data_IF_684752350127
#
_entry.id   IF_684752350127
#
_cell.length_a   1.000
_cell.length_b   1.000
_cell.length_c   1.000
_cell.angle_alpha   90.00
_cell.angle_beta   90.00
_cell.angle_gamma   90.00
#
_symmetry.space_group_name_H-M   'P 1'
#
loop_
_entity.id
_entity.type
_entity.pdbx_description
1 polymer ?
#
# COMPACT_ATOMS: atom_id res chain seq x y z
N UNK A 1 18.69 5.17 1.74
CA UNK A 1 19.90 3.92 2.64
C UNK A 1 18.84 2.76 2.70
N UNK A 2 19.22 1.86 2.55
CA UNK A 2 18.17 0.25 2.99
C UNK A 2 18.60 -0.02 3.86
N UNK A 3 18.32 -0.80 4.52
CA UNK A 3 18.42 -1.57 5.47
C UNK A 3 17.36 -2.69 5.84
N UNK A 4 17.57 -3.33 7.20
CA UNK A 4 16.75 -4.67 7.31
C UNK A 4 16.23 -4.22 9.22
N UNK A 5 15.17 -4.56 9.29
CA UNK A 5 14.94 -4.95 10.84
C UNK A 5 14.33 -6.34 10.83
N UNK A 6 14.64 -6.37 12.29
CA UNK A 6 14.04 -8.34 12.21
C UNK A 6 12.99 -8.01 14.12
N UNK A 7 12.45 -8.12 14.49
CA UNK A 7 11.54 -8.33 15.72
C UNK A 7 11.03 -9.68 15.84
N UNK A 8 11.15 -10.43 17.38
CA UNK A 8 10.46 -11.01 17.39
C UNK A 8 8.92 -10.77 18.77
N UNK A 9 7.92 -11.87 17.80
CA UNK A 9 6.54 -11.64 18.30
C UNK A 9 5.94 -12.52 19.00
N UNK A 10 5.18 -12.69 19.87
CA UNK A 10 4.67 -13.69 20.18
C UNK A 10 3.01 -14.02 19.51
N UNK A 11 2.81 -15.07 18.83
CA UNK A 11 1.48 -15.40 17.74
C UNK A 11 0.67 -16.51 18.25
N UNK A 12 -0.40 -15.76 19.12
CA UNK A 12 -1.20 -17.01 19.06
C UNK A 12 -1.87 -17.39 17.87
N UNK A 13 -2.37 -18.84 18.04
CA UNK A 13 -2.64 -19.75 17.09
C UNK A 13 -3.42 -20.47 17.64
N UNK A 14 -4.92 -21.38 16.24
CA UNK A 14 -5.76 -22.02 17.37
C UNK A 14 -5.08 -23.30 16.91
N UNK A 15 -5.11 -24.46 17.88
CA UNK A 15 -5.01 -25.80 17.39
C UNK A 15 -5.86 -26.78 17.98
N UNK A 16 -6.28 -27.22 16.85
CA UNK A 16 -7.95 -27.86 16.90
C UNK A 16 -7.75 -29.22 16.83
N UNK A 17 -7.75 -30.25 17.81
CA UNK A 17 -8.05 -31.78 17.59
C UNK A 17 -9.39 -32.81 17.78
N UNK A 18 -9.29 -33.22 16.91
CA UNK A 18 -10.72 -34.61 16.83
C UNK A 18 -10.58 -35.35 17.66
N UNK A 19 -11.27 -35.90 18.65
CA UNK A 19 -11.42 -36.87 19.76
C UNK A 19 -11.83 -38.33 18.75
N UNK A 20 -11.63 -39.38 19.38
CA UNK A 20 -12.18 -40.48 19.18
C UNK A 20 -13.37 -40.49 19.24
N UNK A 21 -14.42 -39.35 19.67
CA UNK A 21 -15.76 -39.63 19.41
C UNK A 21 -16.38 -38.35 18.54
N UNK A 22 -15.15 -37.85 17.66
CA UNK A 22 -15.95 -37.01 16.99
C UNK A 22 -16.01 -35.12 17.45
N UNK A 23 -15.69 -35.06 18.43
CA UNK A 23 -15.88 -33.86 19.10
C UNK A 23 -14.51 -32.96 18.48
N UNK A 24 -14.62 -31.61 18.09
CA UNK A 24 -13.99 -30.70 17.82
C UNK A 24 -13.23 -30.07 18.77
N UNK A 25 -12.06 -30.25 19.57
CA UNK A 25 -11.78 -29.09 20.70
C UNK A 25 -10.70 -28.39 20.21
N UNK A 26 -10.61 -26.78 20.22
CA UNK A 26 -10.04 -25.92 19.96
C UNK A 26 -9.10 -25.61 21.13
N UNK A 27 -7.67 -25.31 21.13
CA UNK A 27 -6.95 -24.70 22.73
C UNK A 27 -5.96 -23.71 21.80
N UNK A 28 -5.61 -22.18 22.14
CA UNK A 28 -5.25 -21.09 21.85
C UNK A 28 -3.56 -21.53 22.32
N UNK A 29 -3.05 -21.66 21.84
CA UNK A 29 -1.42 -21.55 22.00
C UNK A 29 -0.65 -20.68 21.14
N UNK A 30 0.24 -20.16 22.03
CA UNK A 30 1.49 -19.31 21.79
C UNK A 30 2.48 -19.77 21.26
N UNK A 31 3.11 -19.15 19.91
CA UNK A 31 4.31 -19.54 19.44
C UNK A 31 5.19 -18.10 19.26
N UNK A 32 6.80 -17.86 19.25
CA UNK A 32 7.24 -16.97 19.22
C UNK A 32 7.81 -16.65 17.42
N UNK A 33 7.59 -15.93 17.17
CA UNK A 33 7.65 -15.78 15.64
C UNK A 33 9.01 -14.42 15.15
N UNK A 34 10.02 -15.20 14.78
CA UNK A 34 11.02 -14.31 13.98
C UNK A 34 10.48 -13.40 12.88
N UNK A 35 10.20 -11.91 12.82
CA UNK A 35 9.72 -11.24 11.58
C UNK A 35 10.90 -10.55 11.30
N UNK A 36 11.08 -10.52 9.45
CA UNK A 36 11.98 -9.61 9.12
C UNK A 36 11.84 -8.67 8.26
N UNK A 37 11.83 -7.87 8.18
CA UNK A 37 11.34 -6.45 6.73
C UNK A 37 12.61 -5.86 6.54
N UNK A 38 12.57 -5.33 4.72
CA UNK A 38 13.75 -4.62 4.20
C UNK A 38 13.04 -3.20 4.89
N UNK A 39 13.36 -2.09 4.48
CA UNK A 39 13.27 -0.88 4.26
C UNK A 39 13.94 0.35 3.95
N UNK A 40 13.25 1.28 3.06
CA UNK A 40 14.23 2.09 2.31
C UNK A 40 14.12 3.59 3.41
N UNK A 41 14.81 3.70 3.61
CA UNK A 41 15.08 5.34 4.58
C UNK A 41 15.44 6.33 3.12
N UNK A 42 14.57 7.83 3.15
CA UNK A 42 14.93 8.54 2.55
C UNK A 42 14.95 9.83 3.22
N UNK A 43 16.29 10.23 3.11
CA UNK A 43 16.08 10.98 4.79
C UNK A 43 15.80 12.00 4.34
N UNK A 44 15.19 12.51 5.57
CA UNK A 44 14.51 14.31 5.75
C UNK A 44 13.21 13.33 5.03
N UNK A 45 12.34 12.86 4.35
CA UNK A 45 10.90 12.27 3.96
C UNK A 45 10.47 11.61 4.10
N UNK A 46 10.60 10.21 3.70
CA UNK A 46 9.69 9.32 4.34
C UNK A 46 10.45 7.43 4.42
N UNK A 47 10.41 7.05 4.90
CA UNK A 47 10.67 4.99 4.99
C UNK A 47 9.60 4.30 4.58
N UNK A 48 9.91 3.61 3.51
CA UNK A 48 9.30 2.50 3.26
C UNK A 48 9.40 1.12 3.54
N UNK A 49 8.47 0.57 3.93
CA UNK A 49 9.24 -1.03 4.33
C UNK A 49 8.42 -2.00 3.23
N UNK A 50 8.78 -2.76 3.46
CA UNK A 50 9.03 -4.19 2.34
C UNK A 50 7.44 -4.58 2.85
N UNK A 51 6.43 -4.83 1.48
CA UNK A 51 4.97 -5.18 1.73
C UNK A 51 5.04 -6.42 2.73
N UNK A 52 3.82 -6.19 3.23
CA UNK A 52 3.28 -7.01 4.57
C UNK A 52 4.45 -7.45 5.78
N UNK A 53 5.29 -6.48 5.99
CA UNK A 53 6.21 -6.26 6.92
C UNK A 53 4.92 -5.25 8.28
N UNK A 54 4.74 -6.18 9.24
CA UNK A 54 4.02 -5.50 10.62
C UNK A 54 4.58 -4.09 10.78
N UNK A 55 2.71 -3.17 11.13
CA UNK A 55 2.87 -2.17 11.34
C UNK A 55 4.21 -1.93 12.73
N UNK A 56 4.08 -2.25 13.53
CA UNK A 56 5.36 -2.14 14.65
C UNK A 56 6.21 -1.91 14.31
N UNK A 57 6.63 -2.20 13.49
CA UNK A 57 8.04 -1.74 12.42
C UNK A 57 8.14 -0.29 12.37
N UNK A 58 7.32 0.71 12.55
CA UNK A 58 7.41 2.31 12.13
C UNK A 58 7.80 2.62 13.74
N UNK A 59 7.35 1.77 14.64
CA UNK A 59 7.47 2.16 16.14
C UNK A 59 9.23 1.32 16.66
N UNK A 60 9.36 0.69 15.74
CA UNK A 60 11.15 0.24 16.91
C UNK A 60 11.41 1.37 15.37
N UNK A 61 11.37 1.80 14.43
CA UNK A 61 12.17 2.79 13.29
C UNK A 61 12.40 3.42 14.19
N UNK A 62 10.95 4.43 14.79
CA UNK A 62 10.75 5.57 15.33
C UNK A 62 11.43 5.57 16.59
N UNK A 63 11.94 4.76 17.36
CA UNK A 63 12.80 4.08 18.57
C UNK A 63 13.69 4.36 18.38
N UNK A 64 14.71 3.76 17.49
CA UNK A 64 15.67 3.77 17.08
C UNK A 64 16.57 5.17 16.66
N UNK A 65 15.73 5.63 15.36
CA UNK A 65 15.94 6.91 14.93
C UNK A 65 15.80 7.80 15.46
N UNK A 66 15.03 8.14 16.65
CA UNK A 66 14.49 9.10 17.63
C UNK A 66 13.33 9.83 16.61
N UNK A 67 12.60 9.44 15.90
CA UNK A 67 11.94 10.04 14.87
C UNK A 67 10.25 9.39 15.35
N UNK A 68 9.27 10.01 15.12
CA UNK A 68 7.58 9.91 15.08
C UNK A 68 7.76 9.08 13.52
N UNK A 69 7.40 8.16 13.15
CA UNK A 69 6.87 7.69 11.84
C UNK A 69 5.23 7.23 11.99
N UNK A 70 4.79 7.81 10.90
CA UNK A 70 2.73 7.53 10.65
C UNK A 70 3.08 7.36 9.44
N UNK A 71 1.88 6.00 9.05
CA UNK A 71 1.60 5.80 7.99
C UNK A 71 1.35 6.60 7.15
N UNK A 72 1.87 6.91 5.75
CA UNK A 72 1.36 7.92 4.83
C UNK A 72 0.36 7.97 4.03
N UNK A 73 -0.79 9.06 4.36
CA UNK A 73 -2.08 8.98 3.28
C UNK A 73 -1.55 9.37 1.97
N UNK A 74 -1.67 8.71 1.02
CA UNK A 74 -1.71 9.79 -0.27
C UNK A 74 -3.40 9.39 -1.10
N UNK A 75 -2.72 11.13 -1.54
CA UNK A 75 -4.26 11.71 -2.18
C UNK A 75 -4.15 10.94 -3.36
N UNK A 76 -5.25 10.14 -3.66
CA UNK A 76 -5.15 9.21 -4.83
C UNK A 76 -5.79 10.09 -5.81
N UNK A 77 -6.54 11.03 -5.85
CA UNK A 77 -7.41 11.74 -6.61
C UNK A 77 -6.65 12.55 -7.21
N UNK A 78 -5.81 13.46 -6.25
CA UNK A 78 -4.86 14.27 -7.05
C UNK A 78 -3.87 13.53 -7.82
N UNK A 79 -3.87 12.12 -7.25
CA UNK A 79 -2.51 11.37 -8.38
C UNK A 79 -2.88 11.36 -9.57
N UNK A 80 -3.56 11.09 -9.45
CA UNK A 80 -4.66 10.84 -11.16
C UNK A 80 -4.82 11.91 -11.40
N UNK A 81 -5.12 13.24 -11.56
CA UNK A 81 -5.13 14.36 -11.84
C UNK A 81 -4.24 15.09 -12.43
N UNK A 82 -2.82 14.37 -12.11
CA UNK A 82 -1.84 14.96 -12.22
C UNK A 82 -0.49 14.71 -13.59
N UNK A 83 -1.34 13.33 -14.16
CA UNK A 83 -0.89 12.81 -14.62
C UNK A 83 -1.84 13.05 -16.07
N UNK A 84 -0.73 13.46 -17.25
CA UNK A 84 -0.86 14.19 -18.59
C UNK A 84 -2.05 13.38 -19.16
N UNK A 85 -1.91 11.62 -19.64
CA UNK A 85 -2.99 10.92 -19.85
C UNK A 85 -2.73 9.70 -19.16
N UNK A 86 -2.83 9.56 -17.93
CA UNK A 86 -3.44 8.04 -17.54
C UNK A 86 -4.29 6.76 -18.13
N UNK A 87 -3.67 5.67 -17.98
CA UNK A 87 -4.31 4.86 -18.99
C UNK A 87 -4.89 4.05 -17.90
N UNK A 88 -5.29 3.91 -17.06
CA UNK A 88 -5.95 2.82 -15.69
C UNK A 88 -6.24 1.78 -15.97
N UNK A 89 -6.13 1.27 -15.17
CA UNK A 89 -6.52 -0.31 -15.38
C UNK A 89 -7.12 -0.76 -14.25
N UNK A 90 -7.11 -0.12 -13.26
CA UNK A 90 -7.91 -0.47 -11.86
C UNK A 90 -8.45 1.05 -10.75
N UNK A 91 -9.44 0.95 -10.65
CA UNK A 91 -9.84 2.07 -9.80
C UNK A 91 -10.48 1.47 -8.88
N UNK A 92 -10.28 1.88 -7.77
CA UNK A 92 -10.96 1.93 -6.45
C UNK A 92 -11.49 2.64 -5.97
N UNK A 93 -12.85 2.64 -5.00
CA UNK A 93 -13.09 3.80 -4.50
C UNK A 93 -14.49 3.60 -2.85
N UNK A 94 -14.26 4.48 -2.16
CA UNK A 94 -15.41 4.28 -1.48
C UNK A 94 -16.47 4.67 -1.79
N UNK A 95 -17.84 4.49 -1.10
CA UNK A 95 -18.90 4.87 -1.11
C UNK A 95 -19.70 5.40 -2.33
N UNK A 96 -20.39 4.33 -3.22
CA UNK A 96 -21.26 4.89 -4.51
C UNK A 96 -22.15 4.92 -4.62
N UNK A 97 -23.34 5.62 -4.61
CA UNK A 97 -24.77 5.17 -4.78
C UNK A 97 -25.33 5.30 -3.09
N UNK A 98 -26.60 4.34 -2.64
CA UNK A 98 -26.50 4.27 -1.59
C UNK A 98 -26.62 3.13 -0.73
N UNK A 99 -25.69 2.16 -1.27
CA UNK A 99 -25.22 0.77 -0.34
C UNK A 99 -24.34 0.18 -0.39
N UNK A 100 -23.13 0.65 -1.28
CA UNK A 100 -21.91 0.65 -1.74
C UNK A 100 -21.10 0.78 -0.72
N UNK A 101 -20.36 -0.05 0.11
CA UNK A 101 -19.80 0.53 1.05
C UNK A 101 -18.07 0.88 0.47
N UNK A 102 -17.53 0.05 -0.62
CA UNK A 102 -16.79 0.66 -1.47
C UNK A 102 -16.67 -0.88 -2.74
N UNK A 103 -15.73 -0.46 -3.37
CA UNK A 103 -15.76 -1.72 -4.94
C UNK A 103 -14.87 -1.16 -5.52
N UNK A 104 -14.66 -2.45 -6.01
CA UNK A 104 -12.69 -1.88 -7.28
C UNK A 104 -13.34 -2.09 -8.76
N UNK A 105 -12.70 -1.88 -9.66
CA UNK A 105 -12.90 -1.98 -10.89
C UNK A 105 -11.67 -2.12 -11.50
N UNK A 106 -11.55 -2.99 -12.75
CA UNK A 106 -10.37 -3.54 -13.36
C UNK A 106 -10.81 -3.59 -14.95
N UNK A 107 -9.89 -3.06 -15.59
CA UNK A 107 -10.35 -2.90 -17.07
C UNK A 107 -8.55 -2.50 -17.95
N UNK A 108 -9.28 -1.87 -19.42
CA UNK A 108 -7.74 -1.31 -19.48
C UNK A 108 -8.42 -0.18 -20.27
N UNK A 109 -7.71 0.81 -20.13
CA UNK A 109 -8.23 2.22 -19.83
C UNK A 109 -9.89 2.83 -19.04
N UNK A 110 -10.09 2.08 -18.50
CA UNK A 110 -11.27 1.74 -17.36
C UNK A 110 -12.00 3.50 -17.55
N UNK A 111 -11.01 5.13 -16.83
CA UNK A 111 -11.40 6.25 -17.25
C UNK A 111 -12.17 6.61 -17.88
N UNK A 112 -12.33 6.00 -19.51
CA UNK A 112 -13.23 6.61 -20.78
C UNK A 112 -14.82 5.39 -20.21
N UNK A 113 -14.23 4.42 -19.44
CA UNK A 113 -15.61 3.63 -19.09
C UNK A 113 -16.77 4.63 -18.49
N UNK A 114 -18.00 4.50 -18.93
CA UNK A 114 -19.09 5.57 -18.23
C UNK A 114 -18.97 4.94 -16.74
N UNK A 115 -19.26 3.68 -16.27
CA UNK A 115 -19.18 3.36 -15.04
C UNK A 115 -18.24 3.59 -14.38
N UNK A 116 -16.72 3.71 -14.78
CA UNK A 116 -16.01 4.14 -13.75
C UNK A 116 -15.68 5.57 -13.89
N UNK A 117 -16.72 6.48 -15.05
CA UNK A 117 -16.41 8.01 -14.95
C UNK A 117 -17.42 8.65 -13.85
N UNK A 118 -18.38 7.61 -13.60
CA UNK A 118 -19.53 8.28 -13.25
C UNK A 118 -18.76 8.51 -11.68
N UNK A 119 -18.39 7.21 -11.10
CA UNK A 119 -17.42 6.70 -9.86
C UNK A 119 -16.54 7.81 -9.75
N UNK A 120 -15.45 8.21 -10.39
CA UNK A 120 -14.11 8.92 -10.30
C UNK A 120 -14.84 10.60 -9.94
N UNK A 121 -16.32 10.76 -10.73
CA UNK A 121 -17.14 12.08 -10.64
C UNK A 121 -17.91 12.19 -8.67
N UNK A 122 -18.14 10.77 -8.33
CA UNK A 122 -19.01 11.35 -7.36
C UNK A 122 -18.40 10.10 -6.08
N UNK A 123 -17.34 10.13 -6.29
CA UNK A 123 -16.91 8.88 -5.23
C UNK A 123 -15.59 9.35 -4.57
N UNK A 124 -14.76 9.52 -3.60
CA UNK A 124 -13.33 9.37 -3.24
C UNK A 124 -12.90 8.08 -3.46
N UNK A 125 -11.59 8.34 -4.33
CA UNK A 125 -10.87 6.88 -4.54
C UNK A 125 -9.70 6.55 -3.11
N UNK A 126 -9.81 5.37 -3.17
CA UNK A 126 -8.92 4.80 -2.75
C UNK A 126 -8.01 3.90 -3.01
N UNK A 127 -8.20 3.91 -3.75
CA UNK A 127 -6.81 2.96 -5.14
C UNK A 127 -6.52 3.36 -6.33
N UNK A 128 -5.52 3.11 -7.27
CA UNK A 128 -5.77 3.13 -8.85
C UNK A 128 -4.59 2.17 -8.66
N UNK A 129 -4.78 1.87 -10.18
CA UNK A 129 -4.17 0.71 -11.10
C UNK A 129 -4.01 2.16 -12.04
N UNK A 130 -2.28 2.45 -12.84
CA UNK A 130 -2.21 3.36 -13.54
C UNK A 130 -1.42 2.87 -14.63
N UNK A 131 -0.89 2.91 -15.97
CA UNK A 131 0.22 2.72 -16.64
C UNK A 131 -0.16 4.10 -17.41
N UNK A 132 1.69 4.69 -17.39
CA UNK A 132 1.84 5.75 -17.86
C UNK A 132 3.64 5.95 -17.93
N UNK A 133 4.04 7.03 -18.72
CA UNK A 133 5.43 6.98 -18.70
C UNK A 133 6.10 7.69 -18.13
N UNK A 134 7.27 7.33 -17.26
CA UNK A 134 8.14 8.10 -16.33
C UNK A 134 9.50 8.28 -16.99
N UNK A 135 10.12 9.19 -17.07
CA UNK A 135 11.10 9.40 -18.37
C UNK A 135 10.62 8.97 -19.56
N UNK A 136 11.31 7.95 -19.99
CA UNK A 136 11.15 6.65 -21.43
C UNK A 136 11.00 5.80 -21.06
N UNK A 137 10.66 5.33 -19.77
CA UNK A 137 9.81 3.88 -19.35
C UNK A 137 8.58 4.22 -19.10
N UNK A 138 7.94 2.80 -20.27
CA UNK A 138 6.55 2.67 -19.75
C UNK A 138 6.10 2.02 -18.13
N UNK A 139 5.26 2.73 -17.16
CA UNK A 139 5.79 2.64 -15.96
C UNK A 139 4.11 1.84 -15.87
N UNK A 140 3.89 0.52 -14.86
CA UNK A 140 2.69 -0.29 -14.86
C UNK A 140 2.95 -0.38 -13.00
N UNK A 141 1.73 0.54 -12.18
CA UNK A 141 1.62 0.84 -11.23
C UNK A 141 0.47 0.54 -10.14
N UNK A 142 0.34 0.39 -9.01
CA UNK A 142 -0.52 0.49 -8.14
C UNK A 142 -0.52 1.31 -7.27
N UNK A 143 -1.49 2.40 -6.67
CA UNK A 143 -1.49 2.80 -5.18
C UNK A 143 -1.97 2.80 -4.90
N UNK A 144 -2.33 2.85 -3.10
CA UNK A 144 -3.58 3.01 -2.29
C UNK A 144 -3.24 4.60 -1.43
N UNK A 145 -4.38 5.13 -0.93
CA UNK A 145 -4.79 5.95 0.05
C UNK A 145 -3.71 5.60 1.48
N UNK A 146 -4.02 4.13 1.68
CA UNK A 146 -3.07 3.89 2.63
C UNK A 146 -1.48 4.00 2.61
N UNK A 147 -0.72 4.41 1.85
CA UNK A 147 0.28 4.36 1.60
C UNK A 147 1.21 2.54 0.66
N UNK A 148 0.17 2.16 0.36
CA UNK A 148 0.50 1.05 -0.79
C UNK A 148 0.78 1.52 -1.99
N UNK A 149 2.20 1.31 -2.29
CA UNK A 149 2.27 1.20 -3.94
C UNK A 149 3.30 0.32 -4.03
N UNK A 150 3.10 -0.09 -5.28
CA UNK A 150 3.53 -1.74 -6.03
C UNK A 150 3.64 -0.81 -7.84
N UNK A 151 5.36 -1.23 -7.83
CA UNK A 151 5.38 -1.49 -9.22
C UNK A 151 5.55 -2.52 -10.43
N UNK A 152 5.22 -2.91 -11.24
CA UNK A 152 4.90 -3.98 -11.79
C UNK A 152 5.62 -4.19 -12.96
N UNK A 153 5.92 -3.30 -13.48
CA UNK A 153 6.77 -2.98 -15.03
C UNK A 153 7.15 -1.25 -14.81
N UNK A 154 8.67 -0.72 -15.39
CA UNK A 154 9.84 -1.92 -15.91
C UNK A 154 10.00 -2.80 -13.92
N UNK A 155 11.05 -3.63 -13.58
CA UNK A 155 11.43 -4.40 -12.62
C UNK A 155 13.12 -3.33 -12.21
N UNK A 156 12.40 -2.46 -10.99
CA UNK A 156 12.98 -1.37 -10.61
C UNK A 156 13.72 -1.97 -9.98
N UNK A 157 14.95 -1.68 -10.11
CA UNK A 157 16.40 -1.27 -8.73
C UNK A 157 15.53 -0.43 -7.51
N UNK A 158 16.26 -0.91 -6.57
CA UNK A 158 16.08 0.13 -5.30
C UNK A 158 16.21 1.60 -5.65
N UNK A 159 17.21 2.13 -5.80
CA UNK A 159 17.21 3.36 -6.25
C UNK A 159 16.36 4.22 -7.28
N UNK A 160 16.11 3.29 -8.35
CA UNK A 160 15.70 3.57 -9.83
C UNK A 160 13.64 3.46 -8.74
N UNK A 161 13.20 2.71 -8.20
CA UNK A 161 12.18 2.54 -7.11
C UNK A 161 12.07 3.80 -6.32
N UNK A 162 13.01 4.10 -5.40
CA UNK A 162 13.00 5.46 -5.17
C UNK A 162 12.94 6.98 -5.58
N UNK A 163 13.66 7.07 -6.76
CA UNK A 163 13.30 8.18 -7.57
C UNK A 163 11.91 7.97 -7.91
N UNK A 164 11.99 7.03 -9.18
CA UNK A 164 9.80 7.58 -9.06
C UNK A 164 9.00 7.66 -8.36
N UNK A 165 9.06 7.38 -7.11
CA UNK A 165 8.22 7.49 -5.64
C UNK A 165 8.57 9.02 -5.39
N UNK A 166 10.01 9.44 -5.31
CA UNK A 166 9.77 10.74 -4.91
C UNK A 166 9.36 11.68 -6.12
N UNK A 167 9.90 11.07 -7.33
CA UNK A 167 9.04 12.49 -8.57
C UNK A 167 7.67 12.27 -8.70
N UNK A 168 6.99 11.58 -8.64
CA UNK A 168 6.10 10.48 -8.93
C UNK A 168 4.82 11.06 -7.70
N UNK A 169 5.06 10.45 -6.31
CA UNK A 169 4.26 10.38 -5.70
C UNK A 169 4.47 11.31 -4.58
N UNK A 170 5.38 12.06 -3.94
CA UNK A 170 6.05 12.49 -2.81
C UNK A 170 4.97 13.48 -2.59
N UNK A 171 4.95 14.29 -3.91
CA UNK A 171 3.90 15.40 -3.54
C UNK A 171 2.94 15.33 -3.05
N UNK A 172 1.92 14.02 -3.46
CA UNK A 172 0.60 13.45 -3.35
C UNK A 172 0.51 13.09 -1.63
N UNK A 173 1.58 12.42 -1.04
CA UNK A 173 1.84 12.46 0.52
C UNK A 173 1.15 13.21 1.13
N UNK A 174 -0.05 13.30 1.79
CA UNK A 174 -0.70 14.01 3.06
C UNK A 174 0.59 14.02 4.36
N UNK A 175 0.73 15.13 4.21
CA UNK A 175 1.64 15.15 5.66
C UNK A 175 0.72 15.71 6.79
N UNK A 176 0.89 14.72 7.63
CA UNK A 176 0.37 15.19 9.15
C UNK A 176 0.29 16.84 9.65
N UNK A 177 -0.95 17.32 9.75
CA UNK A 177 -0.85 18.78 10.20
C UNK A 177 -0.21 19.11 11.45
N UNK A 178 0.91 19.35 11.27
CA UNK A 178 1.79 19.39 13.11
C UNK A 178 0.36 20.54 13.51
#
# INVERSE_FOLDING_TARGET
MEGTIAIEQQVEYEESEIDGNGNVQSESRYRKVAERAQFIQVPNQFVILESGAPSMMFDILGRTTDCAYEPAEIDIDGFILDQEEPSLWMLGFYEHGTQAENGTLYGSDIADDPIASDILQDSACNQVGIEHFYSDDAVKARASESGYIEVYSPDYEVEEFTDYLVDVLASHINRPTV
#
